data_IF_017565365546
#
_entry.id   IF_017565365546
#
_cell.length_a   1.000
_cell.length_b   1.000
_cell.length_c   1.000
_cell.angle_alpha   90.00
_cell.angle_beta   90.00
_cell.angle_gamma   90.00
#
_symmetry.space_group_name_H-M   'P 1'
#
loop_
_entity.id
_entity.type
_entity.pdbx_description
1 polymer ?
#
# COMPACT_ATOMS: atom_id res chain seq x y z
N UNK A 1 52.29 46.26 24.32
CA UNK A 1 51.32 45.10 23.65
C UNK A 1 49.73 45.81 23.86
N UNK A 2 49.08 45.93 22.65
CA UNK A 2 47.86 45.87 23.03
C UNK A 2 47.09 44.66 23.42
N UNK A 3 45.86 44.96 24.37
CA UNK A 3 44.88 43.89 24.66
C UNK A 3 43.95 43.25 23.61
N UNK A 4 43.91 42.12 22.93
CA UNK A 4 42.94 42.05 22.08
C UNK A 4 41.41 41.46 23.19
N UNK A 5 40.40 42.48 22.56
CA UNK A 5 39.07 42.41 22.82
C UNK A 5 38.47 41.43 22.28
N UNK A 6 38.12 40.51 23.58
CA UNK A 6 37.21 38.72 22.75
C UNK A 6 35.74 39.29 22.31
N UNK A 7 35.69 39.20 20.80
CA UNK A 7 34.38 39.33 20.59
C UNK A 7 32.78 38.64 21.03
N UNK A 8 31.90 38.89 21.54
CA UNK A 8 30.33 38.53 21.66
C UNK A 8 30.21 37.38 21.23
N UNK A 9 29.83 35.57 20.95
CA UNK A 9 29.31 35.06 20.41
C UNK A 9 27.69 35.24 20.32
N UNK A 10 27.67 34.87 18.93
CA UNK A 10 25.88 34.93 18.75
C UNK A 10 25.34 34.11 19.55
N UNK A 11 24.40 34.36 20.12
CA UNK A 11 23.41 33.51 21.20
C UNK A 11 21.98 33.02 19.70
N UNK A 12 22.34 31.88 19.45
CA UNK A 12 21.57 31.22 18.52
C UNK A 12 20.07 31.15 19.18
N UNK A 13 18.90 31.86 19.77
CA UNK A 13 18.12 31.24 19.87
C UNK A 13 17.43 29.66 19.17
N UNK A 14 17.48 28.70 19.77
CA UNK A 14 16.82 27.75 19.14
C UNK A 14 15.06 28.04 19.51
N UNK A 15 14.10 28.10 17.92
CA UNK A 15 13.06 28.25 18.02
C UNK A 15 12.54 27.15 18.24
N UNK A 16 11.63 27.15 19.25
CA UNK A 16 11.11 25.72 20.09
C UNK A 16 9.91 25.52 19.08
N UNK A 17 9.77 25.23 17.62
CA UNK A 17 8.60 24.70 16.88
C UNK A 17 8.52 23.49 17.13
N UNK A 18 7.13 23.81 17.54
CA UNK A 18 6.30 22.67 17.99
C UNK A 18 6.73 21.31 16.34
N UNK A 19 6.34 20.05 16.76
CA UNK A 19 6.63 19.41 15.19
C UNK A 19 5.24 19.65 14.71
N UNK A 20 5.65 19.86 13.53
CA UNK A 20 4.45 19.68 12.76
C UNK A 20 3.58 18.02 12.49
N UNK A 21 2.36 17.95 13.16
CA UNK A 21 1.58 17.42 12.93
C UNK A 21 1.56 16.67 11.62
N UNK A 22 2.32 15.24 11.63
CA UNK A 22 2.29 14.48 10.33
C UNK A 22 1.19 13.99 10.05
N UNK A 23 0.81 14.56 8.40
CA UNK A 23 -0.12 14.50 7.57
C UNK A 23 -0.42 12.58 7.76
N UNK A 24 -1.84 12.03 8.24
CA UNK A 24 -2.15 11.01 8.05
C UNK A 24 -2.99 10.71 6.71
N UNK A 25 -2.49 9.52 5.90
CA UNK A 25 -3.16 9.06 4.73
C UNK A 25 -3.98 7.78 5.08
N UNK A 26 -5.53 8.50 4.95
CA UNK A 26 -6.52 7.10 5.10
C UNK A 26 -6.71 5.49 4.88
N UNK A 27 -5.56 5.29 3.93
CA UNK A 27 -5.05 3.99 3.91
C UNK A 27 -3.84 3.23 4.58
N UNK A 28 -3.39 4.10 5.45
CA UNK A 28 -2.39 3.73 6.58
C UNK A 28 -3.15 3.42 7.99
N UNK A 29 -3.41 1.97 8.08
CA UNK A 29 -3.60 1.88 9.50
C UNK A 29 -2.03 2.22 10.37
N UNK A 30 -2.33 2.88 11.51
CA UNK A 30 -1.50 3.46 12.59
C UNK A 30 -1.57 2.53 13.54
N UNK A 31 -0.76 2.33 14.67
CA UNK A 31 -0.77 1.94 15.66
C UNK A 31 -1.19 0.42 15.81
N UNK A 32 -1.42 -0.56 14.46
CA UNK A 32 -1.77 -1.45 14.17
C UNK A 32 -0.51 -2.77 13.60
N UNK A 33 -0.20 -3.77 14.35
CA UNK A 33 0.67 -4.66 13.31
C UNK A 33 -0.14 -5.39 12.30
N UNK A 34 0.68 -5.09 10.80
CA UNK A 34 0.20 -5.72 9.87
C UNK A 34 0.33 -6.97 9.77
N UNK A 35 -0.67 -7.74 10.27
CA UNK A 35 -0.61 -9.66 10.14
C UNK A 35 -1.03 -9.61 9.10
N UNK A 36 -2.57 -9.15 8.91
CA UNK A 36 -3.44 -9.62 7.64
C UNK A 36 -3.12 -8.70 6.95
N UNK A 37 -3.61 -9.11 4.98
CA UNK A 37 -3.71 -8.16 4.31
C UNK A 37 -4.63 -7.20 4.28
N UNK A 38 -5.37 -6.44 3.86
CA UNK A 38 -6.42 -5.51 4.31
C UNK A 38 -6.24 -4.43 2.78
N UNK A 39 -7.71 -4.46 1.98
CA UNK A 39 -8.28 -3.55 1.54
C UNK A 39 -8.49 -2.19 1.79
N UNK A 40 -8.51 -1.24 1.14
CA UNK A 40 -8.68 0.29 1.64
C UNK A 40 -9.80 0.71 0.29
N UNK A 41 -10.44 1.59 0.35
CA UNK A 41 -11.68 2.67 -0.28
C UNK A 41 -11.50 3.67 -0.21
N UNK A 42 -11.59 4.76 -0.92
CA UNK A 42 -11.28 6.43 -0.36
C UNK A 42 -12.70 6.54 -0.23
N UNK A 43 -14.19 5.97 -1.27
CA UNK A 43 -15.16 5.79 -1.17
C UNK A 43 -16.04 5.71 -0.14
N UNK A 44 -15.34 4.67 0.59
CA UNK A 44 -16.19 4.42 2.15
C UNK A 44 -16.13 5.02 3.12
N UNK A 45 -15.25 6.29 2.64
CA UNK A 45 -15.08 8.01 3.44
C UNK A 45 -16.13 8.38 3.80
N UNK A 46 -16.43 8.79 2.43
CA UNK A 46 -17.78 9.33 2.06
C UNK A 46 -18.86 8.93 2.35
N UNK A 47 -19.10 7.83 2.09
CA UNK A 47 -20.47 6.94 2.62
C UNK A 47 -20.82 6.76 4.06
N UNK A 48 -19.43 6.84 4.99
CA UNK A 48 -19.67 7.00 6.51
C UNK A 48 -19.72 8.57 6.83
N UNK A 49 -19.25 9.75 6.13
CA UNK A 49 -19.52 11.01 6.32
C UNK A 49 -20.95 11.30 6.14
N UNK A 50 -21.67 10.74 5.11
CA UNK A 50 -23.07 10.84 4.49
C UNK A 50 -23.65 10.15 5.79
N UNK A 51 -23.71 9.36 6.45
CA UNK A 51 -24.30 8.25 7.49
C UNK A 51 -24.92 7.26 7.12
N UNK A 52 -24.79 7.20 5.26
CA UNK A 52 -25.08 6.08 4.82
C UNK A 52 -25.06 4.67 5.12
N UNK A 53 -23.73 4.49 5.81
CA UNK A 53 -22.49 3.19 5.96
C UNK A 53 -23.43 2.43 7.84
N UNK A 54 -24.19 1.95 7.51
CA UNK A 54 -24.16 0.73 8.33
C UNK A 54 -23.13 -0.40 8.26
N UNK A 55 -22.11 -0.33 9.44
CA UNK A 55 -20.85 -0.76 9.61
C UNK A 55 -21.36 -2.50 9.76
N UNK A 56 -21.09 -3.33 9.10
CA UNK A 56 -20.98 -4.58 9.40
C UNK A 56 -19.44 -4.96 9.28
N UNK A 57 -19.04 -4.60 10.68
CA UNK A 57 -17.90 -5.34 11.59
C UNK A 57 -18.59 -6.74 11.70
N UNK A 58 -17.85 -7.44 10.90
CA UNK A 58 -18.25 -9.32 11.12
C UNK A 58 -17.02 -9.78 12.55
N UNK A 59 -18.18 -9.74 13.07
CA UNK A 59 -17.09 -10.44 14.39
C UNK A 59 -17.85 -11.53 13.94
N UNK A 60 -17.14 -12.81 14.29
CA UNK A 60 -17.16 -14.37 14.44
C UNK A 60 -17.57 -14.88 15.32
N UNK A 61 -18.55 -14.84 16.07
CA UNK A 61 -19.31 -15.68 16.72
C UNK A 61 -19.98 -16.92 16.65
N UNK A 62 -20.02 -17.76 17.21
CA UNK A 62 -20.46 -19.06 16.90
C UNK A 62 -21.96 -19.43 17.91
N UNK A 63 -22.99 -19.71 17.48
CA UNK A 63 -24.04 -19.93 18.40
C UNK A 63 -25.17 -20.24 17.80
N UNK A 64 -25.60 -21.34 17.54
CA UNK A 64 -27.04 -21.69 17.59
C UNK A 64 -27.97 -20.65 16.53
N UNK A 65 -28.78 -21.94 15.91
CA UNK A 65 -29.95 -21.22 14.58
C UNK A 65 -30.73 -21.02 15.36
N UNK A 66 -31.57 -19.74 14.77
CA UNK A 66 -32.98 -20.12 14.85
C UNK A 66 -33.23 -18.84 13.56
N UNK A 67 -34.15 -19.41 12.35
CA UNK A 67 -34.54 -18.87 11.32
C UNK A 67 -35.46 -17.98 11.59
N UNK A 68 -34.69 -16.45 11.41
CA UNK A 68 -36.25 -15.59 11.33
C UNK A 68 -36.06 -15.03 9.74
N UNK A 69 -37.09 -15.09 9.47
CA UNK A 69 -36.99 -14.48 8.25
C UNK A 69 -37.20 -13.06 7.98
N UNK A 70 -35.82 -13.01 7.23
CA UNK A 70 -35.10 -11.60 6.66
C UNK A 70 -35.99 -11.05 5.32
N UNK A 71 -37.05 -10.04 5.37
CA UNK A 71 -37.89 -9.27 4.12
C UNK A 71 -36.34 -8.95 3.55
N UNK A 72 -35.69 -9.22 2.65
CA UNK A 72 -34.58 -8.72 1.96
C UNK A 72 -35.37 -7.27 1.45
N UNK A 73 -34.91 -6.18 1.88
CA UNK A 73 -35.03 -5.24 1.13
C UNK A 73 -33.81 -5.53 0.13
N UNK A 74 -34.39 -5.75 -1.44
CA UNK A 74 -33.18 -5.47 -2.35
C UNK A 74 -32.83 -4.39 -2.65
N UNK A 75 -31.31 -4.24 -2.32
CA UNK A 75 -30.36 -3.19 -2.01
C UNK A 75 -30.31 -2.92 -3.70
N UNK A 76 -30.97 -2.22 -4.67
CA UNK A 76 -30.89 -1.70 -5.70
C UNK A 76 -29.49 -1.42 -6.12
N UNK A 77 -28.57 -2.05 -7.00
CA UNK A 77 -27.66 -1.54 -7.36
C UNK A 77 -27.35 -0.17 -7.60
N UNK A 78 -26.40 0.36 -6.78
CA UNK A 78 -25.77 2.03 -6.78
C UNK A 78 -25.18 1.93 -8.03
N UNK A 79 -25.65 2.57 -8.93
CA UNK A 79 -25.10 3.24 -9.82
C UNK A 79 -24.48 4.66 -9.82
N UNK A 80 -22.99 4.67 -9.92
CA UNK A 80 -22.63 6.25 -9.88
C UNK A 80 -22.86 6.42 -11.46
N UNK A 81 -23.31 7.56 -11.36
CA UNK A 81 -23.36 8.45 -12.64
C UNK A 81 -21.78 8.80 -13.94
N UNK A 82 -22.12 8.49 -14.47
CA UNK A 82 -20.93 8.87 -15.42
C UNK A 82 -20.03 7.87 -15.92
N UNK A 83 -19.16 7.75 -16.95
CA UNK A 83 -17.97 6.86 -17.57
C UNK A 83 -16.90 7.33 -16.66
N UNK A 84 -16.18 6.25 -16.44
CA UNK A 84 -14.94 6.35 -15.06
C UNK A 84 -13.75 5.48 -16.25
N UNK A 85 -12.56 6.08 -15.77
CA UNK A 85 -11.08 5.32 -16.60
C UNK A 85 -10.98 5.22 -14.95
N UNK A 86 -9.87 4.14 -14.94
CA UNK A 86 -8.76 3.46 -13.76
C UNK A 86 -7.84 3.33 -14.14
N UNK A 87 -6.37 3.48 -13.21
CA UNK A 87 -5.60 3.18 -13.23
C UNK A 87 -4.94 1.90 -12.32
N UNK A 88 -3.86 1.27 -12.51
CA UNK A 88 -3.33 0.15 -11.65
C UNK A 88 -1.83 0.57 -12.04
N UNK A 89 -1.34 -0.02 -10.63
CA UNK A 89 0.40 0.69 -10.23
C UNK A 89 0.18 -0.62 -8.73
N UNK A 90 1.80 -0.76 -8.66
CA UNK A 90 2.01 -1.03 -7.56
C UNK A 90 3.31 -0.66 -7.00
N UNK A 91 3.66 -0.76 -5.21
CA UNK A 91 4.65 -0.93 -4.98
C UNK A 91 5.20 -1.44 -4.21
N UNK A 92 6.88 -1.80 -3.64
CA UNK A 92 7.15 -2.47 -2.72
C UNK A 92 7.14 -4.57 -3.01
N UNK A 93 7.02 -4.77 -4.46
CA UNK A 93 7.63 -5.88 -5.13
C UNK A 93 8.68 -6.55 -4.67
N UNK A 94 9.56 -6.02 -4.66
CA UNK A 94 11.11 -6.70 -5.02
C UNK A 94 11.51 -6.36 -3.60
N UNK A 95 11.21 -5.69 -2.16
CA UNK A 95 11.55 -5.86 -0.88
C UNK A 95 11.46 -7.28 -0.49
N UNK A 96 12.58 -7.12 0.53
CA UNK A 96 12.65 -8.36 1.67
C UNK A 96 11.72 -8.24 2.88
N UNK A 97 11.74 -7.02 2.91
CA UNK A 97 11.02 -6.58 4.42
C UNK A 97 9.73 -5.52 3.42
N UNK A 98 8.83 -5.84 4.84
CA UNK A 98 7.48 -4.85 4.74
C UNK A 98 6.57 -5.48 3.41
N UNK A 99 5.27 -4.89 3.71
CA UNK A 99 4.26 -4.72 2.48
C UNK A 99 4.51 -5.03 1.13
N UNK A 100 3.68 -5.65 0.20
CA UNK A 100 3.51 -5.15 -1.18
C UNK A 100 2.16 -4.39 -1.09
N UNK A 101 2.30 -3.01 -1.92
CA UNK A 101 0.77 -2.43 -2.20
C UNK A 101 0.73 -2.41 -3.40
N UNK A 102 -0.28 -2.92 -3.95
CA UNK A 102 -1.05 -2.39 -5.32
C UNK A 102 -2.01 -0.93 -4.95
N UNK A 103 -2.06 -0.56 -6.16
CA UNK A 103 -2.77 0.57 -6.11
C UNK A 103 -3.23 1.32 -7.24
N UNK A 104 -4.91 1.38 -6.89
CA UNK A 104 -5.98 2.10 -8.18
C UNK A 104 -6.46 3.52 -7.94
N UNK A 105 -6.36 4.08 -9.13
CA UNK A 105 -7.04 5.58 -8.77
C UNK A 105 -8.07 5.54 -10.49
N UNK A 106 -9.26 6.28 -9.52
CA UNK A 106 -10.25 6.18 -10.95
C UNK A 106 -10.79 7.28 -10.72
N UNK A 107 -10.81 8.10 -12.11
CA UNK A 107 -11.88 9.09 -12.17
C UNK A 107 -12.79 9.24 -13.40
N UNK A 108 -13.85 10.29 -13.82
CA UNK A 108 -14.95 10.16 -14.57
C UNK A 108 -14.02 10.43 -16.17
N UNK A 109 -13.81 9.96 -16.95
CA UNK A 109 -13.23 10.07 -18.60
C UNK A 109 -13.29 11.55 -18.61
N UNK A 110 -14.64 12.25 -18.52
CA UNK A 110 -14.35 13.59 -18.37
C UNK A 110 -13.30 14.59 -17.55
N UNK A 111 -12.81 14.26 -16.76
CA UNK A 111 -11.76 14.71 -15.85
C UNK A 111 -10.31 14.15 -16.01
N UNK A 112 -10.30 13.67 -17.54
CA UNK A 112 -9.09 13.39 -17.65
C UNK A 112 -7.72 14.14 -18.32
N UNK A 113 -8.11 15.46 -18.38
CA UNK A 113 -7.35 16.72 -19.10
C UNK A 113 -6.97 17.48 -17.38
N UNK A 114 -8.17 17.19 -16.54
CA UNK A 114 -8.07 18.29 -15.58
C UNK A 114 -7.04 17.46 -14.82
N UNK A 115 -7.08 15.95 -14.39
CA UNK A 115 -6.17 15.06 -13.73
C UNK A 115 -4.66 15.28 -14.78
N UNK A 116 -4.67 15.61 -15.80
CA UNK A 116 -3.39 15.42 -16.55
C UNK A 116 -2.68 16.83 -15.70
N UNK A 117 -3.37 17.93 -15.47
CA UNK A 117 -2.94 19.56 -15.37
C UNK A 117 -2.58 19.46 -13.79
N UNK A 118 -3.04 18.29 -13.14
CA UNK A 118 -2.98 18.26 -11.64
C UNK A 118 -1.53 17.81 -10.99
N UNK A 119 -0.45 17.45 -12.43
CA UNK A 119 0.91 17.33 -12.47
C UNK A 119 1.42 15.82 -11.94
N UNK A 120 0.58 14.86 -12.33
CA UNK A 120 0.98 13.56 -12.48
C UNK A 120 2.12 12.87 -13.34
N UNK A 121 3.11 13.60 -13.04
CA UNK A 121 3.82 13.03 -14.41
C UNK A 121 4.39 11.35 -13.70
N UNK A 122 5.43 10.92 -14.47
CA UNK A 122 6.30 9.95 -14.03
C UNK A 122 6.60 9.81 -12.73
N UNK A 123 6.18 9.14 -11.84
CA UNK A 123 6.10 9.03 -10.22
C UNK A 123 7.79 8.48 -9.94
N UNK A 124 8.21 8.07 -10.97
CA UNK A 124 9.78 7.72 -10.57
C UNK A 124 10.50 8.87 -10.76
N UNK A 125 10.33 9.85 -11.57
CA UNK A 125 11.10 11.04 -11.48
C UNK A 125 10.82 12.23 -10.39
N UNK A 126 9.39 11.67 -9.39
CA UNK A 126 9.27 12.03 -8.20
C UNK A 126 9.89 12.23 -6.97
N UNK A 127 10.53 13.56 -6.37
CA UNK A 127 10.85 13.27 -4.90
C UNK A 127 9.85 12.56 -4.04
N UNK A 128 10.05 12.11 -2.94
CA UNK A 128 9.04 11.55 -1.81
C UNK A 128 8.30 12.70 -1.41
N UNK A 129 8.25 14.05 -1.38
CA UNK A 129 7.69 15.42 -0.51
C UNK A 129 7.10 15.77 -1.58
N UNK A 130 7.26 15.71 -3.13
CA UNK A 130 6.08 16.08 -4.22
C UNK A 130 5.27 14.71 -4.32
N UNK A 131 5.09 13.61 -4.11
CA UNK A 131 4.84 12.81 -4.33
C UNK A 131 3.63 12.64 -3.10
N UNK A 132 4.29 12.82 -2.11
CA UNK A 132 3.14 12.64 -0.32
C UNK A 132 2.09 14.52 -0.74
N UNK A 133 2.60 15.39 -1.29
CA UNK A 133 1.46 16.61 -1.99
C UNK A 133 0.92 15.73 -3.04
N UNK A 134 1.10 15.39 -3.79
CA UNK A 134 0.30 14.91 -4.84
C UNK A 134 -0.64 13.95 -4.67
N UNK A 135 -0.56 13.10 -3.16
CA UNK A 135 -1.44 12.15 -2.91
C UNK A 135 -2.35 12.76 -1.93
N UNK A 136 -1.92 13.99 -1.18
CA UNK A 136 -2.94 15.56 -0.36
C UNK A 136 -3.87 15.86 -1.38
N UNK A 137 -3.14 15.93 -2.55
CA UNK A 137 -3.98 16.49 -3.91
C UNK A 137 -5.25 15.27 -4.27
N UNK A 138 -5.42 14.18 -3.97
CA UNK A 138 -5.97 13.23 -4.47
C UNK A 138 -7.07 12.87 -3.55
N UNK A 139 -6.96 13.47 -2.36
CA UNK A 139 -7.31 13.27 -1.34
C UNK A 139 -8.44 14.90 -1.04
N UNK A 140 -8.10 15.86 -1.53
CA UNK A 140 -8.42 17.25 -1.44
C UNK A 140 -9.62 17.01 -2.74
N UNK A 141 -9.17 16.37 -4.15
CA UNK A 141 -10.08 15.81 -5.23
C UNK A 141 -10.93 15.00 -5.03
N UNK A 142 -11.25 14.19 -3.60
CA UNK A 142 -11.83 13.52 -3.47
C UNK A 142 -13.36 13.09 -4.12
N UNK A 143 -13.88 13.99 -4.68
CA UNK A 143 -14.97 14.31 -5.27
C UNK A 143 -14.90 13.71 -7.23
N UNK A 144 -14.23 13.85 -7.54
CA UNK A 144 -13.35 13.50 -8.71
C UNK A 144 -12.36 12.33 -9.32
N UNK A 145 -11.26 12.73 -8.03
CA UNK A 145 -10.36 11.50 -8.18
C UNK A 145 -10.68 10.34 -6.94
N UNK A 146 -11.09 9.23 -7.26
CA UNK A 146 -10.88 8.02 -6.09
C UNK A 146 -10.16 7.34 -6.06
N UNK A 147 -9.89 6.50 -5.32
CA UNK A 147 -8.43 5.82 -4.68
C UNK A 147 -9.02 4.53 -3.84
N UNK A 148 -8.11 2.92 -3.99
CA UNK A 148 -8.09 2.18 -3.14
C UNK A 148 -6.71 1.92 -3.37
N UNK A 149 -6.54 0.82 -2.57
CA UNK A 149 -5.33 0.14 -2.06
C UNK A 149 -5.70 -1.09 -1.84
N UNK A 150 -4.88 -2.36 -2.10
CA UNK A 150 -4.71 -3.76 -1.31
C UNK A 150 -3.35 -3.41 -1.05
N UNK A 151 -2.89 -3.95 0.39
CA UNK A 151 -1.86 -3.82 1.00
C UNK A 151 -2.02 -5.65 1.63
N UNK A 152 -0.80 -6.00 0.53
CA UNK A 152 -0.37 -7.50 1.33
C UNK A 152 0.62 -7.65 2.05
N UNK A 153 0.18 -8.10 3.56
CA UNK A 153 0.94 -8.28 4.27
C UNK A 153 2.23 -9.37 3.93
N UNK A 154 3.66 -8.92 4.84
CA UNK A 154 4.40 -10.04 4.30
C UNK A 154 4.83 -11.39 5.01
N UNK A 155 2.99 -11.68 5.70
CA UNK A 155 2.94 -12.87 6.48
C UNK A 155 1.98 -13.39 5.07
N UNK A 156 1.20 -12.92 4.52
CA UNK A 156 0.57 -13.54 3.51
C UNK A 156 1.14 -14.20 2.23
N UNK A 157 2.28 -13.16 1.61
CA UNK A 157 2.79 -13.05 0.91
C UNK A 157 3.85 -14.06 0.68
N UNK A 158 4.45 -14.73 2.07
CA UNK A 158 5.40 -16.08 2.26
C UNK A 158 4.48 -16.97 2.41
N UNK A 159 2.89 -16.81 3.11
CA UNK A 159 1.94 -17.84 3.45
C UNK A 159 1.95 -18.38 1.85
N UNK A 160 1.75 -17.70 0.92
CA UNK A 160 1.45 -17.93 -0.52
C UNK A 160 2.72 -18.56 -1.24
N UNK A 161 3.02 -18.29 -1.18
CA UNK A 161 4.62 -18.51 -2.15
C UNK A 161 5.43 -19.91 -1.36
N UNK A 162 4.82 -20.02 0.19
CA UNK A 162 5.69 -21.40 0.58
C UNK A 162 4.93 -22.58 0.71
N UNK A 163 3.45 -22.64 0.70
CA UNK A 163 2.46 -23.43 0.62
C UNK A 163 2.83 -24.89 -0.32
N UNK A 164 2.90 -25.79 -0.22
CA UNK A 164 2.89 -27.20 -0.68
C UNK A 164 2.39 -27.23 -1.88
N UNK A 165 1.24 -26.32 -2.79
CA UNK A 165 1.34 -25.77 -4.03
C UNK A 165 1.66 -24.28 -4.07
N UNK A 166 2.47 -24.19 -4.57
CA UNK A 166 2.94 -22.45 -4.16
C UNK A 166 1.85 -21.56 -5.38
N UNK A 167 1.53 -20.56 -4.62
CA UNK A 167 0.76 -19.71 -4.87
C UNK A 167 1.62 -18.47 -5.66
N UNK A 168 2.29 -18.14 -6.12
CA UNK A 168 3.58 -17.47 -6.56
C UNK A 168 3.31 -16.37 -6.89
N UNK A 169 4.08 -15.05 -6.51
CA UNK A 169 3.90 -13.90 -6.76
C UNK A 169 3.08 -13.35 -7.54
N UNK A 170 3.45 -13.64 -9.12
CA UNK A 170 2.71 -13.07 -10.26
C UNK A 170 0.79 -13.64 -9.67
N UNK A 171 0.56 -14.86 -9.42
CA UNK A 171 -0.70 -15.04 -9.50
C UNK A 171 -1.35 -13.80 -8.35
N UNK A 172 -0.57 -14.07 -7.28
CA UNK A 172 -1.11 -12.88 -6.22
C UNK A 172 -1.22 -11.64 -6.30
N UNK A 173 -0.36 -11.04 -7.74
CA UNK A 173 -0.61 -9.64 -7.79
C UNK A 173 -1.54 -9.99 -8.80
N UNK A 174 -1.65 -10.37 -9.43
CA UNK A 174 -2.64 -10.64 -10.56
C UNK A 174 -4.47 -10.42 -9.89
N UNK A 175 -4.64 -11.45 -8.69
CA UNK A 175 -5.47 -11.39 -7.98
C UNK A 175 -5.76 -10.43 -6.95
N UNK A 176 -4.81 -9.87 -6.67
CA UNK A 176 -5.34 -8.55 -5.76
C UNK A 176 -5.16 -7.45 -7.23
N UNK A 177 -4.70 -6.84 -8.27
CA UNK A 177 -5.37 -5.85 -9.49
C UNK A 177 -7.18 -6.95 -9.54
N UNK A 178 -7.10 -7.99 -9.85
CA UNK A 178 -8.66 -8.24 -10.31
C UNK A 178 -9.68 -7.73 -9.27
N UNK A 179 -9.30 -8.37 -7.86
CA UNK A 179 -9.91 -8.20 -6.61
C UNK A 179 -10.35 -6.56 -6.35
N UNK A 180 -9.15 -5.10 -7.20
CA UNK A 180 -9.49 -4.04 -6.86
C UNK A 180 -10.40 -3.34 -8.12
N UNK A 181 -10.19 -4.15 -9.66
CA UNK A 181 -11.09 -3.67 -10.33
C UNK A 181 -12.49 -4.11 -10.46
N UNK A 182 -12.65 -5.23 -9.82
CA UNK A 182 -13.89 -6.04 -9.61
C UNK A 182 -14.92 -4.98 -8.54
N UNK A 183 -13.91 -5.02 -7.03
CA UNK A 183 -14.91 -4.41 -5.96
C UNK A 183 -15.32 -3.05 -6.57
N UNK A 184 -14.46 -2.16 -6.99
CA UNK A 184 -14.55 -1.09 -7.85
C UNK A 184 -16.53 -1.19 -8.90
N UNK A 185 -16.46 -1.98 -9.30
CA UNK A 185 -16.91 -2.63 -10.30
C UNK A 185 -18.40 -2.66 -9.86
N UNK A 186 -18.45 -3.42 -8.21
CA UNK A 186 -19.51 -3.80 -7.22
C UNK A 186 -19.73 -2.42 -7.33
N UNK A 187 -19.56 -1.91 -6.54
CA UNK A 187 -19.29 -0.31 -6.03
C UNK A 187 -20.36 0.56 -6.93
N UNK A 188 -20.65 0.60 -8.26
CA UNK A 188 -21.78 1.17 -9.10
C UNK A 188 -20.68 1.86 -9.76
N UNK A 189 -19.31 2.39 -10.20
CA UNK A 189 -18.58 2.73 -11.36
C UNK A 189 -18.76 2.39 -12.33
N UNK A 190 -19.00 2.59 -13.61
CA UNK A 190 -19.22 2.12 -14.74
C UNK A 190 -17.86 2.52 -15.17
N UNK A 191 -17.14 1.66 -15.40
CA UNK A 191 -15.17 1.33 -15.84
C UNK A 191 -15.54 1.04 -16.99
N UNK A 192 -14.92 2.38 -18.18
CA UNK A 192 -14.83 1.93 -19.89
C UNK A 192 -13.33 1.56 -19.87
N UNK A 193 -12.47 2.43 -19.43
CA UNK A 193 -11.23 2.35 -19.72
C UNK A 193 -10.23 1.98 -18.46
N UNK A 194 -9.24 0.95 -18.58
CA UNK A 194 -8.60 0.71 -17.54
C UNK A 194 -6.77 0.04 -17.84
N UNK A 195 -5.80 0.97 -17.25
CA UNK A 195 -4.47 1.13 -17.56
C UNK A 195 -3.89 0.57 -16.23
N UNK A 196 -3.13 -0.07 -17.03
CA UNK A 196 -1.88 -1.02 -16.21
C UNK A 196 -1.16 -1.21 -16.27
N UNK A 197 0.31 -0.83 -15.05
CA UNK A 197 1.27 -1.25 -14.81
C UNK A 197 2.00 -2.66 -14.88
N UNK A 198 2.61 -3.14 -15.38
CA UNK A 198 2.87 -4.72 -15.49
C UNK A 198 4.16 -5.20 -15.59
N UNK A 199 4.83 -5.50 -15.15
CA UNK A 199 6.28 -6.42 -15.16
C UNK A 199 6.66 -7.58 -15.62
N UNK A 200 5.60 -8.12 -16.46
CA UNK A 200 5.60 -9.24 -17.39
C UNK A 200 4.90 -9.48 -18.49
N UNK A 201 4.70 -10.39 -19.48
CA UNK A 201 4.13 -10.56 -20.36
C UNK A 201 2.56 -9.63 -20.50
N UNK A 202 2.52 -8.75 -21.30
CA UNK A 202 1.47 -7.54 -21.30
C UNK A 202 0.47 -8.41 -21.91
N UNK A 203 0.28 -8.82 -23.13
CA UNK A 203 -0.46 -9.15 -23.84
C UNK A 203 -1.04 -10.47 -23.21
N UNK A 204 -0.76 -11.17 -22.53
CA UNK A 204 -1.38 -12.35 -21.87
C UNK A 204 -2.18 -12.20 -20.57
N UNK A 205 -1.50 -10.77 -20.23
CA UNK A 205 -1.98 -10.33 -18.52
C UNK A 205 -3.56 -9.60 -19.42
N UNK A 206 -3.27 -8.51 -20.41
CA UNK A 206 -4.27 -7.90 -21.50
C UNK A 206 -5.12 -8.90 -21.42
N UNK A 207 -5.31 -9.84 -22.41
CA UNK A 207 -6.08 -10.85 -22.59
C UNK A 207 -7.01 -11.32 -21.43
N UNK A 208 -6.42 -11.93 -20.33
CA UNK A 208 -7.28 -12.25 -18.77
C UNK A 208 -8.17 -11.45 -18.31
N UNK A 209 -7.53 -9.72 -18.61
CA UNK A 209 -8.45 -9.22 -18.05
C UNK A 209 -9.46 -8.84 -18.59
N UNK A 210 -9.65 -8.84 -19.84
CA UNK A 210 -10.54 -8.53 -20.54
C UNK A 210 -11.75 -9.52 -20.99
N UNK A 211 -11.31 -11.03 -20.75
CA UNK A 211 -11.93 -12.38 -20.56
C UNK A 211 -12.77 -12.00 -19.48
N UNK A 212 -12.37 -11.12 -18.42
CA UNK A 212 -12.87 -11.46 -16.83
C UNK A 212 -13.79 -10.24 -16.46
N UNK A 213 -13.48 -9.08 -17.99
CA UNK A 213 -14.10 -7.89 -17.40
C UNK A 213 -14.63 -7.23 -18.98
N UNK A 214 -15.52 -7.66 -19.68
CA UNK A 214 -15.73 -7.90 -20.99
C UNK A 214 -15.85 -6.67 -21.69
N UNK A 215 -16.79 -5.77 -20.56
CA UNK A 215 -17.39 -4.26 -20.72
C UNK A 215 -16.49 -3.33 -20.51
N UNK A 216 -14.94 -3.61 -20.40
CA UNK A 216 -14.04 -2.67 -19.51
C UNK A 216 -12.89 -2.26 -20.87
N UNK A 217 -12.62 -2.13 -21.51
CA UNK A 217 -11.23 -1.46 -22.63
C UNK A 217 -10.14 -1.48 -21.74
N UNK A 218 -8.62 -2.49 -21.72
CA UNK A 218 -7.72 -2.68 -20.96
C UNK A 218 -6.75 -2.41 -22.03
N UNK A 219 -5.92 -1.43 -21.06
CA UNK A 219 -4.32 -1.25 -22.06
C UNK A 219 -3.37 -1.40 -20.88
N UNK A 220 -2.21 -2.70 -21.17
CA UNK A 220 -1.83 -3.27 -20.36
C UNK A 220 -0.25 -3.04 -20.73
N UNK A 221 0.86 -2.06 -20.41
CA UNK A 221 1.86 -2.16 -20.70
C UNK A 221 2.90 -1.72 -19.67
N UNK A 222 4.17 -1.89 -19.83
CA UNK A 222 5.48 -1.80 -18.74
C UNK A 222 5.61 -0.22 -18.64
N UNK A 223 5.87 0.32 -17.54
CA UNK A 223 6.21 1.88 -17.30
C UNK A 223 4.96 2.84 -18.00
N UNK A 224 3.58 2.51 -17.47
CA UNK A 224 2.38 2.87 -17.87
C UNK A 224 2.09 3.86 -16.54
N UNK A 225 3.03 4.04 -15.78
CA UNK A 225 2.89 5.53 -14.99
C UNK A 225 3.38 6.27 -15.88
N UNK A 226 4.39 6.60 -16.45
CA UNK A 226 5.17 7.45 -17.54
C UNK A 226 4.00 8.04 -18.41
N UNK A 227 2.90 7.00 -19.33
CA UNK A 227 2.61 6.97 -20.09
C UNK A 227 0.87 7.87 -19.85
N UNK A 228 -0.13 7.76 -18.82
CA UNK A 228 -0.88 7.47 -18.53
C UNK A 228 -0.82 7.96 -17.12
N UNK A 229 -1.63 9.73 -16.89
CA UNK A 229 -1.93 10.33 -15.57
C UNK A 229 -2.28 9.66 -14.40
N UNK A 230 -3.52 8.66 -14.60
CA UNK A 230 -4.58 8.01 -13.97
C UNK A 230 -3.24 6.54 -13.29
N UNK A 231 -2.29 6.09 -14.20
CA UNK A 231 -1.67 4.91 -13.68
C UNK A 231 -0.70 5.51 -12.87
N UNK A 232 -0.39 7.15 -13.29
CA UNK A 232 0.75 7.57 -11.94
C UNK A 232 0.64 8.19 -10.57
N UNK A 233 -0.91 8.31 -10.43
CA UNK A 233 -1.94 8.62 -9.31
C UNK A 233 -1.80 7.20 -8.62
N UNK A 234 -2.24 6.36 -8.99
CA UNK A 234 -2.25 4.86 -8.82
C UNK A 234 -0.95 4.60 -8.31
N UNK A 235 0.28 5.05 -8.96
CA UNK A 235 1.88 4.66 -8.41
C UNK A 235 1.99 5.06 -7.38
N UNK A 236 1.42 7.02 -7.46
CA UNK A 236 1.87 7.62 -6.18
C UNK A 236 1.23 7.17 -4.67
N UNK A 237 -0.70 6.97 -4.93
CA UNK A 237 -1.02 6.26 -3.57
C UNK A 237 -0.32 4.82 -3.45
N UNK A 238 -0.13 4.03 -4.26
CA UNK A 238 0.62 2.65 -3.63
C UNK A 238 2.19 2.84 -2.91
N UNK A 239 2.65 3.65 -3.80
CA UNK A 239 4.21 4.29 -3.06
C UNK A 239 4.06 5.01 -1.51
N UNK A 240 3.24 5.80 -1.50
CA UNK A 240 2.92 6.54 -0.08
C UNK A 240 2.70 5.57 0.66
N UNK A 241 1.38 4.73 -0.06
CA UNK A 241 0.71 4.14 1.53
C UNK A 241 2.06 3.21 2.25
N UNK A 242 2.79 2.43 0.91
CA UNK A 242 3.48 1.27 1.67
C UNK A 242 4.67 2.09 2.42
N UNK A 243 5.22 3.22 1.97
CA UNK A 243 6.45 3.65 2.55
C UNK A 243 5.96 4.15 4.14
N UNK A 244 4.47 5.02 4.15
CA UNK A 244 4.17 5.17 5.61
C UNK A 244 3.67 3.74 6.39
N UNK A 245 3.61 2.90 6.17
CA UNK A 245 3.39 1.73 6.43
C UNK A 245 4.73 1.29 7.39
N UNK A 246 5.87 1.41 6.22
CA UNK A 246 7.20 0.86 7.05
C UNK A 246 7.51 1.81 7.67
N UNK A 247 7.36 3.07 7.32
CA UNK A 247 7.87 4.48 8.11
C UNK A 247 6.94 3.73 9.87
N UNK A 248 5.78 3.27 9.69
CA UNK A 248 5.47 3.66 11.26
C UNK A 248 4.88 2.02 11.59
N UNK A 249 6.43 1.34 11.38
CA UNK A 249 5.60 -0.26 11.33
C UNK A 249 5.86 -0.82 12.91
N UNK A 250 4.66 -1.17 13.05
CA UNK A 250 4.57 -1.66 14.40
C UNK A 250 4.84 -2.98 14.27
N UNK A 251 5.31 -3.55 15.37
CA UNK A 251 5.84 -5.20 15.30
C UNK A 251 5.07 -5.98 16.25
N UNK A 252 4.28 -6.73 16.01
CA UNK A 252 3.84 -7.88 16.35
C UNK A 252 4.55 -8.70 17.76
N UNK A 253 5.70 -8.60 17.40
CA UNK A 253 6.24 -9.63 18.38
C UNK A 253 6.62 -8.89 19.95
N UNK A 254 6.27 -9.67 20.87
CA UNK A 254 6.66 -8.96 22.08
C UNK A 254 7.97 -8.38 22.38
N UNK A 255 8.35 -7.49 22.79
CA UNK A 255 9.78 -7.22 23.39
C UNK A 255 10.67 -5.88 21.70
N UNK A 256 10.31 -6.22 20.80
CA UNK A 256 10.50 -6.21 19.40
C UNK A 256 10.13 -4.53 18.70
N UNK A 257 10.71 -3.70 18.73
CA UNK A 257 10.14 -2.34 18.67
C UNK A 257 9.30 -1.23 19.83
N UNK A 258 9.79 -1.96 21.02
CA UNK A 258 9.18 -0.55 21.85
C UNK A 258 9.14 0.88 22.00
N UNK A 259 9.02 1.20 22.85
CA UNK A 259 9.35 2.71 23.32
C UNK A 259 10.86 2.81 23.55
N UNK A 260 11.43 4.23 23.24
CA UNK A 260 12.65 4.51 23.11
C UNK A 260 13.56 3.79 22.18
N UNK A 261 15.00 4.08 22.42
CA UNK A 261 16.22 4.25 21.18
C UNK A 261 16.13 2.54 20.51
N UNK A 262 15.60 1.49 22.03
CA UNK A 262 16.05 -0.07 21.35
C UNK A 262 14.32 -0.17 20.32
N UNK A 263 13.80 0.65 20.46
CA UNK A 263 12.49 0.27 19.65
C UNK A 263 12.57 1.28 18.18
N UNK A 264 13.22 2.78 18.32
CA UNK A 264 13.39 3.16 17.06
C UNK A 264 14.76 2.52 16.07
N UNK A 265 15.65 2.26 17.17
CA UNK A 265 16.84 1.20 16.14
C UNK A 265 16.16 0.02 15.74
N UNK A 266 15.15 -0.94 16.47
CA UNK A 266 14.05 -1.61 15.32
C UNK A 266 13.42 -1.22 13.91
N UNK A 267 13.56 -0.26 13.72
CA UNK A 267 13.06 0.42 12.52
C UNK A 267 13.72 0.58 11.69
N UNK A 268 14.81 0.68 11.88
CA UNK A 268 15.98 0.87 10.93
C UNK A 268 16.22 0.67 10.02
N UNK A 269 15.12 -0.55 9.27
CA UNK A 269 15.49 -1.56 8.64
C UNK A 269 15.66 -1.17 6.71
N UNK A 270 15.64 0.30 6.77
CA UNK A 270 16.05 1.59 5.63
C UNK A 270 14.61 1.03 4.36
N UNK A 271 14.82 0.87 3.18
CA UNK A 271 14.14 1.17 2.64
C UNK A 271 13.44 -0.89 1.94
N UNK A 272 13.83 -1.98 2.59
CA UNK A 272 13.47 -3.10 2.50
C UNK A 272 14.14 -3.73 1.60
N UNK A 273 15.22 -2.81 0.80
CA UNK A 273 15.37 -3.86 -0.62
C UNK A 273 16.67 -4.51 -0.22
N UNK A 274 16.66 -5.70 -0.71
CA UNK A 274 18.45 -6.50 -0.38
C UNK A 274 19.88 -6.01 -0.86
N UNK A 275 19.31 -4.77 -1.89
CA UNK A 275 20.54 -4.41 -2.26
C UNK A 275 21.14 -2.89 -1.22
N UNK A 276 20.23 -2.54 -0.15
CA UNK A 276 20.10 -1.32 0.94
C UNK A 276 21.36 -1.92 2.04
N UNK A 277 22.07 -1.42 2.16
CA UNK A 277 22.83 -1.26 3.53
C UNK A 277 22.85 -1.61 4.72
N UNK A 278 21.32 -0.71 5.18
CA UNK A 278 20.74 -0.45 6.11
C UNK A 278 20.01 -1.95 6.11
N UNK A 279 19.08 -2.20 5.41
CA UNK A 279 17.91 -3.63 5.01
C UNK A 279 19.03 -4.65 5.91
N UNK A 280 20.13 -4.99 4.59
CA UNK A 280 21.49 -5.96 4.99
C UNK A 280 21.90 -5.86 6.65
N UNK A 281 22.15 -4.59 6.85
CA UNK A 281 22.56 -4.71 8.53
C UNK A 281 21.31 -5.29 9.06
N UNK A 282 20.17 -4.81 9.04
CA UNK A 282 19.23 -5.18 10.06
C UNK A 282 18.90 -6.51 9.93
N UNK A 283 18.97 -7.55 8.69
CA UNK A 283 18.68 -8.42 8.97
C UNK A 283 19.90 -9.44 9.49
N UNK A 284 21.17 -8.91 9.33
CA UNK A 284 22.27 -9.62 10.33
C UNK A 284 21.72 -9.23 11.52
N UNK A 285 21.24 -8.29 12.08
CA UNK A 285 21.32 -7.76 13.67
C UNK A 285 19.86 -8.34 14.47
N UNK A 286 19.11 -8.56 13.06
CA UNK A 286 17.60 -8.91 13.95
C UNK A 286 16.87 -10.42 13.93
N UNK A 287 18.21 -11.32 13.53
CA UNK A 287 18.08 -12.96 13.48
C UNK A 287 17.98 -13.22 14.87
N UNK A 288 16.94 -14.18 15.10
CA UNK A 288 16.82 -15.23 16.06
C UNK A 288 16.50 -16.26 15.48
N UNK A 289 17.75 -17.62 16.09
CA UNK A 289 18.52 -18.53 15.53
C UNK A 289 16.80 -19.64 15.43
N UNK A 290 15.82 -19.08 16.36
CA UNK A 290 14.98 -20.42 16.77
C UNK A 290 13.29 -19.79 16.07
N UNK A 291 13.21 -18.14 15.82
CA UNK A 291 12.00 -17.98 15.56
C UNK A 291 11.65 -17.15 14.29
N UNK A 292 13.43 -16.58 13.87
CA UNK A 292 13.87 -16.37 12.64
C UNK A 292 13.77 -15.03 12.49
N UNK A 293 12.96 -14.03 12.01
CA UNK A 293 12.75 -12.69 12.24
C UNK A 293 11.12 -12.40 12.37
N UNK A 294 11.34 -10.93 12.72
CA UNK A 294 10.32 -10.01 13.44
C UNK A 294 8.95 -10.22 11.92
N UNK A 295 8.07 -9.96 11.93
CA UNK A 295 6.42 -10.08 11.01
C UNK A 295 6.80 -9.31 9.49
N UNK A 296 7.98 -8.26 10.13
CA UNK A 296 8.60 -7.58 8.60
C UNK A 296 8.93 -8.28 7.68
N UNK A 297 9.43 -9.66 7.88
CA UNK A 297 10.29 -9.71 6.74
C UNK A 297 9.38 -10.78 6.50
N UNK A 298 9.85 -10.75 4.85
CA UNK A 298 8.98 -11.99 3.78
C UNK A 298 10.06 -13.18 3.74
N UNK A 299 9.71 -14.21 4.83
CA UNK A 299 10.44 -15.53 4.52
C UNK A 299 10.60 -16.31 3.24
N UNK A 300 9.71 -15.81 2.63
CA UNK A 300 9.95 -16.64 1.21
C UNK A 300 10.95 -15.81 0.27
N UNK A 301 11.59 -14.52 0.57
CA UNK A 301 12.95 -13.85 -0.26
C UNK A 301 14.07 -14.44 0.08
N UNK A 302 14.73 -14.47 -0.91
CA UNK A 302 16.23 -14.91 -0.84
C UNK A 302 17.12 -15.05 0.28
N UNK A 303 17.10 -13.58 0.68
CA UNK A 303 17.92 -12.98 1.82
C UNK A 303 17.32 -13.71 2.80
N UNK A 304 15.99 -13.42 3.22
CA UNK A 304 15.56 -13.84 4.62
C UNK A 304 15.83 -15.56 4.15
N UNK A 305 15.64 -16.43 3.94
CA UNK A 305 15.32 -17.84 3.50
C UNK A 305 16.89 -18.04 3.84
N UNK A 306 17.51 -18.11 2.71
CA UNK A 306 19.32 -18.01 2.98
C UNK A 306 19.67 -17.78 4.47
N UNK A 307 19.39 -16.84 5.30
CA UNK A 307 19.50 -16.27 6.32
C UNK A 307 19.35 -17.72 7.06
N UNK A 308 17.94 -18.37 7.40
CA UNK A 308 16.92 -19.39 8.06
C UNK A 308 18.03 -20.46 8.00
N UNK A 309 18.35 -21.17 6.72
CA UNK A 309 19.15 -21.88 6.17
C UNK A 309 19.90 -21.94 6.60
N UNK A 310 21.23 -21.09 6.77
CA UNK A 310 22.68 -21.31 7.09
C UNK A 310 22.54 -20.52 8.80
N UNK A 311 21.60 -20.50 9.38
CA UNK A 311 22.04 -19.83 10.95
C UNK A 311 21.02 -20.42 11.48
N UNK A 312 19.64 -20.64 10.95
CA UNK A 312 18.60 -21.29 12.17
C UNK A 312 19.49 -22.73 12.75
N UNK A 313 18.17 -23.13 13.97
CA UNK A 313 18.26 -24.20 14.85
C UNK A 313 17.83 -25.36 13.99
N UNK A 314 18.89 -26.34 14.06
CA UNK A 314 18.29 -27.56 13.37
C UNK A 314 17.15 -28.32 13.66
N UNK A 315 16.06 -28.30 13.64
CA UNK A 315 14.98 -29.14 13.88
C UNK A 315 15.31 -30.97 13.86
N UNK A 316 15.40 -31.31 14.61
CA UNK A 316 15.67 -32.91 14.45
C UNK A 316 14.00 -33.63 14.50
#
# INVERSE_FOLDING_TARGET
>A
MPRKTKAPSPSTSASDAEPEERFHFPSVRLNEPLIDSYTFHSVDLEERASGNGKGKERAVEQGDEEMQQDDGEEEGDKVVEGEWMLGVDEAGRGPALGPQVYGVAFCKLSYADELKSLGFADSKTLTDPIREELFKVIIEHGEDVKYAVNVMSPNDLSMGMLRRTPYNLNAQSHDATINLIREVVEKGYNLKECYVDTVGPAADYQLKLSSLFPTISFTVTSKADALFPIVSAASIVAKITRDRILEDWTFAEPGVGGEGEEGEAARLFGSGYPSDPKTVAWLQDNFDPIFGFPNVARFSWAPVRNALLKKGAGCK
#
